data_IF_221828248727
#
_entry.id   IF_221828248727
#
_cell.length_a   1.000
_cell.length_b   1.000
_cell.length_c   1.000
_cell.angle_alpha   90.00
_cell.angle_beta   90.00
_cell.angle_gamma   90.00
#
_symmetry.space_group_name_H-M   'P 1'
#
loop_
_entity.id
_entity.type
_entity.pdbx_description
1 polymer ?
#
# COMPACT_ATOMS: atom_id res chain seq x y z
N UNK A 1 -4.06 -27.67 -3.72
CA UNK A 1 -3.65 -27.36 -4.90
C UNK A 1 -4.31 -25.98 -5.50
N UNK A 2 -4.44 -24.87 -4.63
CA UNK A 2 -4.77 -23.56 -4.81
C UNK A 2 -4.25 -22.22 -4.98
N UNK A 3 -2.86 -22.83 -4.39
CA UNK A 3 -1.63 -21.50 -4.53
C UNK A 3 -1.01 -21.13 -5.31
N UNK A 4 -0.68 -22.16 -7.07
CA UNK A 4 -0.06 -21.95 -7.80
C UNK A 4 -0.89 -21.08 -8.80
N UNK A 5 -2.11 -20.85 -8.79
CA UNK A 5 -3.06 -20.38 -9.65
C UNK A 5 -3.22 -18.54 -9.02
N UNK A 6 -2.41 -18.20 -8.00
CA UNK A 6 -2.77 -16.75 -7.73
C UNK A 6 -1.29 -15.94 -8.12
N UNK A 7 -0.52 -16.71 -7.88
CA UNK A 7 0.97 -16.34 -8.41
C UNK A 7 1.03 -15.87 -9.87
N UNK A 8 0.59 -16.79 -10.43
CA UNK A 8 0.48 -16.16 -12.43
C UNK A 8 -0.26 -15.10 -12.49
N UNK A 9 -1.43 -15.06 -11.86
CA UNK A 9 -2.41 -13.86 -12.51
C UNK A 9 -1.65 -12.45 -11.76
N UNK A 10 -1.21 -12.40 -10.84
CA UNK A 10 -0.24 -11.47 -10.35
C UNK A 10 1.01 -10.88 -11.65
N UNK A 11 1.46 -11.86 -12.40
CA UNK A 11 2.55 -11.80 -12.93
C UNK A 11 1.82 -10.97 -14.35
N UNK A 12 0.51 -11.33 -14.58
CA UNK A 12 0.11 -10.91 -16.18
C UNK A 12 -0.37 -9.30 -15.88
N UNK A 13 -1.21 -9.12 -15.05
CA UNK A 13 -1.52 -7.66 -14.51
C UNK A 13 -0.26 -6.61 -14.46
N UNK A 14 1.07 -7.09 -13.60
CA UNK A 14 2.31 -6.18 -13.27
C UNK A 14 2.52 -5.86 -14.91
N UNK A 15 2.91 -6.98 -15.66
CA UNK A 15 3.32 -6.59 -16.90
C UNK A 15 2.68 -5.41 -17.81
N UNK A 16 1.11 -5.27 -17.64
CA UNK A 16 0.22 -4.62 -18.04
C UNK A 16 0.40 -3.04 -18.16
N UNK A 17 0.97 -3.31 -16.72
CA UNK A 17 1.27 -1.75 -16.26
C UNK A 17 2.55 -0.89 -16.44
N UNK A 18 3.84 -1.56 -17.07
CA UNK A 18 5.29 -1.20 -17.52
C UNK A 18 4.62 -0.18 -18.35
N UNK A 19 4.08 -0.18 -19.27
CA UNK A 19 3.53 1.46 -20.61
C UNK A 19 3.23 2.58 -19.61
N UNK A 20 2.77 2.38 -18.77
CA UNK A 20 1.89 3.43 -18.29
C UNK A 20 2.60 4.13 -16.99
N UNK A 21 3.33 3.01 -16.24
CA UNK A 21 4.60 4.01 -15.79
C UNK A 21 5.79 4.57 -16.47
N UNK A 22 6.32 3.80 -17.82
CA UNK A 22 6.76 4.59 -18.48
C UNK A 22 6.28 6.20 -19.30
N UNK A 23 5.21 5.91 -19.25
CA UNK A 23 4.45 7.46 -19.63
C UNK A 23 5.07 8.75 -18.67
N UNK A 24 4.72 8.24 -17.24
CA UNK A 24 4.92 8.93 -15.97
C UNK A 24 6.37 9.27 -15.67
N UNK A 25 7.50 8.30 -16.47
CA UNK A 25 8.87 8.81 -16.37
C UNK A 25 9.19 9.56 -17.30
N UNK A 26 8.64 10.00 -18.77
CA UNK A 26 9.01 10.79 -19.53
C UNK A 26 8.46 12.31 -19.32
N UNK A 27 7.15 12.36 -18.36
CA UNK A 27 6.93 13.65 -17.62
C UNK A 27 8.92 14.17 -16.86
N UNK A 28 8.78 14.86 -17.19
CA UNK A 28 10.30 15.75 -16.67
C UNK A 28 10.32 17.01 -15.81
N UNK A 29 8.70 17.16 -15.60
CA UNK A 29 7.78 17.95 -14.42
C UNK A 29 7.02 17.15 -13.97
N UNK A 30 7.26 17.15 -12.30
CA UNK A 30 5.69 16.61 -11.80
C UNK A 30 4.95 17.06 -12.09
N UNK A 31 4.17 16.77 -12.54
CA UNK A 31 2.54 16.86 -12.70
C UNK A 31 1.71 16.09 -11.76
N UNK A 32 1.11 16.56 -10.51
CA UNK A 32 0.17 15.75 -9.88
C UNK A 32 -0.79 14.99 -10.84
N UNK A 33 -0.75 13.79 -10.94
CA UNK A 33 -1.88 13.52 -11.96
C UNK A 33 -3.27 13.30 -10.68
N UNK A 34 -4.56 14.43 -11.26
CA UNK A 34 -5.79 14.08 -10.41
C UNK A 34 -6.41 13.06 -11.07
N UNK A 35 -6.86 12.29 -10.49
CA UNK A 35 -7.58 10.50 -10.41
C UNK A 35 -8.76 11.48 -10.86
N UNK A 36 -9.73 10.70 -11.71
CA UNK A 36 -11.08 10.55 -11.98
C UNK A 36 -11.89 10.05 -10.43
N UNK A 37 -11.34 9.21 -9.75
CA UNK A 37 -11.94 8.95 -8.69
C UNK A 37 -10.78 8.85 -7.68
N UNK A 38 -11.04 9.11 -6.54
CA UNK A 38 -9.61 8.84 -5.71
C UNK A 38 -10.15 7.78 -4.49
N UNK A 39 -9.65 6.58 -4.30
CA UNK A 39 -9.77 5.26 -3.59
C UNK A 39 -9.22 5.67 -1.84
N UNK A 40 -9.98 5.55 -1.19
CA UNK A 40 -9.61 5.58 0.29
C UNK A 40 -9.80 4.42 1.03
N UNK A 41 -9.35 4.74 2.28
CA UNK A 41 -10.18 3.55 3.43
C UNK A 41 -10.63 4.40 4.17
N UNK A 42 -11.93 3.91 4.79
CA UNK A 42 -12.45 4.46 6.24
C UNK A 42 -12.32 3.71 7.31
N UNK A 43 -11.83 4.07 8.47
CA UNK A 43 -11.83 3.36 9.35
C UNK A 43 -12.50 4.06 10.72
N UNK A 44 -13.75 2.99 11.71
CA UNK A 44 -14.10 3.31 12.60
C UNK A 44 -13.53 3.46 13.65
N UNK A 45 -12.84 4.02 14.66
CA UNK A 45 -12.10 3.83 16.09
C UNK A 45 -12.66 3.11 17.29
N UNK A 46 -13.90 3.61 16.94
CA UNK A 46 -15.46 2.97 18.32
C UNK A 46 -15.65 1.49 17.81
N UNK A 47 -16.01 1.25 16.80
CA UNK A 47 -15.99 0.09 16.77
C UNK A 47 -14.42 -1.17 16.14
N UNK A 48 -13.21 -0.69 16.65
CA UNK A 48 -12.22 -1.35 16.53
C UNK A 48 -12.29 -2.09 17.67
N UNK A 49 -11.90 -3.33 17.44
CA UNK A 49 -11.45 -3.77 19.03
C UNK A 49 -10.33 -4.72 18.89
N UNK A 50 -9.04 -3.99 17.71
CA UNK A 50 -7.53 -4.13 17.71
C UNK A 50 -7.32 -5.39 17.53
N UNK A 51 -8.26 -6.58 17.17
CA UNK A 51 -8.25 -8.10 16.97
C UNK A 51 -6.81 -8.61 15.84
N UNK A 52 -6.39 -7.15 14.85
CA UNK A 52 -5.34 -7.41 13.91
C UNK A 52 -5.58 -8.23 13.02
N UNK A 53 -6.90 -8.74 12.75
CA UNK A 53 -7.31 -9.95 11.52
C UNK A 53 -6.90 -8.86 10.77
N UNK A 54 -7.40 -7.81 10.53
CA UNK A 54 -7.01 -6.62 9.30
C UNK A 54 -5.14 -6.95 8.71
N UNK A 55 -4.33 -6.88 10.00
CA UNK A 55 -2.86 -6.81 9.33
C UNK A 55 -2.93 -8.39 8.89
N UNK A 56 -2.73 -9.50 9.35
CA UNK A 56 -3.07 -10.99 9.26
C UNK A 56 -3.39 -11.17 7.59
N UNK A 57 -4.71 -10.96 7.35
CA UNK A 57 -5.22 -11.11 5.75
C UNK A 57 -4.68 -10.36 4.88
N UNK A 58 -3.87 -8.95 5.28
CA UNK A 58 -3.30 -8.07 4.15
C UNK A 58 -1.48 -8.88 4.12
N UNK A 59 -1.28 -9.79 5.55
CA UNK A 59 0.09 -10.14 4.98
C UNK A 59 0.16 -11.52 4.37
N UNK A 60 -0.82 -12.23 4.66
CA UNK A 60 -1.13 -13.63 3.92
C UNK A 60 -1.66 -13.21 2.51
N UNK A 61 -2.42 -12.26 2.38
CA UNK A 61 -2.74 -12.28 0.76
C UNK A 61 -1.79 -11.51 -0.10
N UNK A 62 -0.62 -11.03 0.63
CA UNK A 62 0.23 -10.38 -0.03
C UNK A 62 2.04 -11.06 0.27
N UNK A 63 1.82 -12.44 1.17
CA UNK A 63 3.12 -13.32 1.19
C UNK A 63 4.10 -12.98 2.03
N UNK A 64 3.90 -11.69 3.22
CA UNK A 64 5.13 -10.63 3.23
C UNK A 64 5.97 -11.72 4.60
N UNK A 65 7.45 -11.80 4.08
CA UNK A 65 7.87 -12.39 5.40
C UNK A 65 7.94 -11.33 6.70
N UNK A 66 8.35 -12.31 7.47
CA UNK A 66 8.79 -11.68 9.01
C UNK A 66 9.38 -10.25 8.49
N UNK A 67 8.47 -8.97 9.17
CA UNK A 67 9.20 -7.51 9.36
C UNK A 67 8.03 -6.80 8.35
N UNK A 68 7.84 -6.61 7.31
CA UNK A 68 7.11 -6.03 6.56
C UNK A 68 5.57 -6.07 6.53
N UNK A 69 4.91 -4.83 7.30
CA UNK A 69 3.08 -4.71 7.14
C UNK A 69 2.72 -3.70 6.84
N UNK A 70 2.07 -4.36 5.62
CA UNK A 70 1.47 -2.74 5.16
C UNK A 70 0.64 -2.07 5.44
N UNK A 71 -0.76 -3.02 6.71
CA UNK A 71 -2.02 -2.60 7.20
C UNK A 71 -1.28 -2.80 8.78
N UNK A 72 -0.83 -1.36 9.63
CA UNK A 72 -1.04 -1.78 10.93
C UNK A 72 -2.20 -1.08 11.66
N UNK A 73 -2.09 -1.56 12.81
CA UNK A 73 -3.14 -1.38 14.10
C UNK A 73 -2.06 -1.05 15.39
N UNK A 74 -2.37 0.39 15.53
CA UNK A 74 -1.58 0.99 16.25
C UNK A 74 -2.77 1.39 17.64
N UNK A 75 -2.26 0.85 19.12
CA UNK A 75 -2.74 1.42 20.54
C UNK A 75 -1.92 2.38 20.79
N UNK A 76 -3.28 3.77 20.83
CA UNK A 76 -2.68 4.94 21.53
C UNK A 76 -4.02 4.91 22.92
N UNK A 77 -2.59 5.34 23.91
CA UNK A 77 -3.46 5.48 25.29
C UNK A 77 -2.50 6.43 26.02
N UNK A 78 -3.56 6.91 27.32
CA UNK A 78 -3.16 8.24 27.82
C UNK A 78 -4.00 8.42 28.47
N UNK A 79 -3.92 9.87 29.12
CA UNK A 79 -4.31 9.93 30.24
C UNK A 79 -3.91 9.79 31.72
N UNK A 80 -4.48 9.97 33.12
CA UNK A 80 -3.98 9.35 34.27
C UNK A 80 -5.59 9.15 35.08
N UNK A 81 -5.86 7.70 35.81
CA UNK A 81 -6.91 7.64 36.45
C UNK A 81 -7.50 8.76 37.41
N UNK A 82 -8.87 8.80 37.32
CA UNK A 82 -9.79 8.29 36.49
C UNK A 82 -10.03 8.30 34.77
N UNK A 83 -10.12 9.64 33.94
CA UNK A 83 -9.43 10.37 33.28
C UNK A 83 -8.37 9.66 32.56
N UNK A 84 -8.83 7.99 31.61
CA UNK A 84 -7.73 7.54 31.02
C UNK A 84 -8.52 7.52 29.88
N UNK A 85 -7.98 7.55 28.05
CA UNK A 85 -8.41 6.91 27.14
C UNK A 85 -7.70 5.62 26.37
N UNK A 86 -8.36 5.33 25.09
CA UNK A 86 -7.50 4.51 24.88
C UNK A 86 -8.23 4.58 23.41
N UNK A 87 -7.30 4.30 22.13
CA UNK A 87 -8.17 3.94 20.93
C UNK A 87 -6.91 3.49 20.02
N UNK A 88 -7.57 2.53 19.18
CA UNK A 88 -6.90 2.12 17.97
C UNK A 88 -7.24 2.83 16.29
N UNK A 89 -5.49 3.39 16.31
CA UNK A 89 -5.35 3.94 14.60
C UNK A 89 -4.82 2.83 13.41
N UNK A 90 -5.63 2.71 12.65
CA UNK A 90 -5.60 1.40 11.63
C UNK A 90 -4.50 2.16 10.50
N UNK A 91 -3.24 2.30 10.37
CA UNK A 91 -2.73 2.74 9.20
C UNK A 91 -1.93 1.91 8.36
N UNK A 92 -2.61 2.31 7.19
CA UNK A 92 -1.70 1.96 5.63
C UNK A 92 -1.06 2.85 4.66
N UNK A 93 -0.94 2.55 3.54
CA UNK A 93 -0.48 3.48 2.62
C UNK A 93 -1.85 4.44 2.16
N UNK A 94 -1.97 5.33 2.58
CA UNK A 94 -3.14 6.97 2.28
C UNK A 94 -3.15 7.13 0.46
N UNK A 95 -2.24 6.68 -0.09
CA UNK A 95 -2.27 6.78 -1.48
C UNK A 95 -2.27 8.47 -2.02
N UNK A 96 -1.73 9.33 -1.30
CA UNK A 96 -1.39 10.84 -1.43
C UNK A 96 -2.02 11.02 -2.85
N UNK A 97 -2.68 12.52 -2.41
CA UNK A 97 -3.20 13.08 -3.96
C UNK A 97 -1.40 13.80 -4.40
N UNK A 98 -0.86 14.26 -3.53
CA UNK A 98 0.45 14.32 -3.66
C UNK A 98 1.88 13.40 -3.54
N UNK A 99 2.00 12.07 -3.63
CA UNK A 99 2.97 11.11 -2.91
C UNK A 99 4.12 11.58 -2.79
N UNK A 100 4.93 12.18 -2.00
CA UNK A 100 6.35 12.17 -2.02
C UNK A 100 7.41 11.36 -1.97
N UNK A 101 6.94 9.84 -2.12
CA UNK A 101 7.91 8.63 -2.73
C UNK A 101 7.59 8.45 -3.99
N UNK A 102 6.74 9.13 -4.88
CA UNK A 102 6.61 9.52 -6.47
C UNK A 102 8.20 10.08 -6.85
N UNK A 103 8.55 11.17 -6.37
CA UNK A 103 9.67 12.28 -7.00
C UNK A 103 10.78 11.55 -6.28
N UNK A 104 11.05 10.73 -4.95
CA UNK A 104 11.88 10.35 -4.27
C UNK A 104 12.44 8.93 -5.08
N UNK A 105 11.52 8.56 -6.01
CA UNK A 105 12.28 7.02 -6.57
C UNK A 105 13.12 7.67 -7.74
N UNK A 106 14.40 7.05 -7.80
CA UNK A 106 15.82 7.39 -8.69
C UNK A 106 15.44 6.23 -10.45
N UNK A 107 14.37 5.67 -9.89
CA UNK A 107 14.19 4.67 -11.49
C UNK A 107 12.34 4.85 -11.65
N UNK A 108 12.10 6.07 -10.99
CA UNK A 108 10.75 5.93 -11.19
C UNK A 108 9.95 4.62 -11.35
N UNK A 109 9.94 3.95 -10.37
CA UNK A 109 9.15 2.77 -10.48
C UNK A 109 8.16 3.00 -9.43
N UNK A 110 8.08 4.39 -8.93
CA UNK A 110 6.46 4.15 -8.08
C UNK A 110 6.02 5.50 -8.96
N UNK A 111 4.61 5.13 -9.60
CA UNK A 111 3.66 5.76 -10.22
C UNK A 111 2.42 5.71 -9.33
N UNK A 112 1.38 6.80 -9.81
CA UNK A 112 -0.05 6.98 -9.69
C UNK A 112 -1.04 6.36 -10.98
N UNK A 113 -2.23 5.62 -10.43
CA UNK A 113 -3.20 5.12 -11.44
C UNK A 113 -3.55 6.74 -11.47
N UNK A 114 -4.72 6.96 -12.75
CA UNK A 114 -5.20 8.43 -13.34
C UNK A 114 -6.97 7.71 -13.10
N UNK A 115 -6.98 6.40 -13.51
CA UNK A 115 -8.40 5.95 -12.87
C UNK A 115 -9.10 6.13 -11.51
N UNK A 116 -7.93 5.51 -10.36
CA UNK A 116 -8.48 5.43 -9.01
C UNK A 116 -7.64 5.90 -8.15
N UNK A 117 -6.62 6.82 -8.68
CA UNK A 117 -5.36 7.11 -7.81
C UNK A 117 -4.64 6.27 -6.82
N UNK A 118 -4.58 5.00 -7.02
CA UNK A 118 -3.74 4.40 -5.80
C UNK A 118 -2.00 4.67 -6.72
N UNK A 119 -1.53 5.02 -5.47
CA UNK A 119 0.18 4.72 -6.04
C UNK A 119 0.65 2.94 -6.16
N UNK A 120 1.34 3.02 -6.58
CA UNK A 120 1.85 1.49 -6.81
C UNK A 120 3.22 1.84 -7.02
N UNK A 121 4.13 0.38 -6.97
CA UNK A 121 5.49 0.00 -6.98
C UNK A 121 6.08 -0.82 -8.41
N UNK A 122 6.37 -0.82 -9.13
CA UNK A 122 7.04 -1.85 -10.26
C UNK A 122 7.77 -1.78 -10.19
N UNK A 123 7.22 -4.03 -9.58
CA UNK A 123 9.27 -4.30 -8.86
C UNK A 123 10.12 -4.93 -9.56
N UNK A 124 9.87 -4.68 -11.39
CA UNK A 124 10.97 -4.97 -12.03
C UNK A 124 11.45 -3.57 -12.20
N UNK A 125 11.20 -2.16 -11.83
CA UNK A 125 12.57 -1.15 -11.96
C UNK A 125 12.73 -0.98 -10.10
N UNK A 126 12.03 -1.40 -9.28
CA UNK A 126 12.59 -1.10 -7.68
C UNK A 126 14.42 -1.95 -7.90
N UNK A 127 14.90 -0.77 -7.29
CA UNK A 127 16.13 -1.75 -7.04
C UNK A 127 16.73 -1.37 -5.74
N UNK A 128 15.53 -1.68 -4.44
CA UNK A 128 15.75 -1.47 -3.55
C UNK A 128 16.30 -0.66 -2.79
N UNK A 129 16.75 0.53 -3.26
CA UNK A 129 17.26 1.75 -2.54
C UNK A 129 16.59 2.23 -1.42
N UNK A 130 15.09 1.99 -0.72
CA UNK A 130 14.44 2.44 0.28
C UNK A 130 14.47 4.12 0.53
N UNK A 131 14.82 4.76 -0.72
CA UNK A 131 14.47 6.00 -0.65
C UNK A 131 13.19 6.46 -0.51
N UNK A 132 12.24 5.85 -0.98
CA UNK A 132 10.44 5.84 -0.86
C UNK A 132 9.89 5.47 0.66
N UNK A 133 10.90 4.92 1.46
CA UNK A 133 10.49 4.67 2.70
C UNK A 133 10.78 5.85 3.47
N UNK A 134 12.24 6.30 3.29
CA UNK A 134 12.55 7.35 4.08
C UNK A 134 12.52 8.59 3.88
N UNK A 135 11.49 8.77 2.70
CA UNK A 135 10.92 10.08 2.14
C UNK A 135 9.18 10.07 3.11
N UNK A 136 8.69 9.11 2.94
CA UNK A 136 6.82 9.02 3.46
C UNK A 136 6.56 8.79 4.40
N UNK A 137 6.24 10.01 4.81
CA UNK A 137 5.91 10.33 6.76
C UNK A 137 5.17 9.49 7.29
N UNK A 138 4.18 8.70 6.99
CA UNK A 138 3.79 7.70 7.20
C UNK A 138 4.07 6.02 7.58
N UNK A 139 5.63 5.73 6.55
CA UNK A 139 6.09 4.65 6.72
C UNK A 139 5.79 3.45 6.08
N UNK A 140 5.06 3.80 4.97
CA UNK A 140 4.05 3.07 4.20
C UNK A 140 4.69 1.86 2.94
N UNK A 141 5.65 2.25 2.55
CA UNK A 141 6.57 1.75 1.41
C UNK A 141 7.78 1.19 2.61
N UNK A 142 7.77 -0.39 2.72
CA UNK A 142 8.31 -1.26 3.31
C UNK A 142 9.69 -1.77 2.78
N UNK A 143 10.74 -2.14 3.18
CA UNK A 143 11.70 -3.23 2.68
C UNK A 143 11.48 -4.17 2.79
N UNK A 144 11.34 -5.12 1.82
CA UNK A 144 11.50 -6.54 2.18
C UNK A 144 12.70 -6.85 2.02
N UNK A 145 13.53 -7.86 2.96
CA UNK A 145 14.83 -8.66 2.84
C UNK A 145 14.67 -9.91 1.75
N UNK A 146 13.63 -10.28 1.73
CA UNK A 146 13.15 -11.66 1.09
C UNK A 146 13.71 -11.58 -0.29
N UNK A 147 13.20 -10.54 -1.13
CA UNK A 147 13.54 -10.04 -2.39
C UNK A 147 14.12 -8.53 -2.97
N UNK A 148 14.89 -8.36 -1.91
CA UNK A 148 15.43 -7.14 -1.78
C UNK A 148 14.60 -5.77 -2.49
N UNK A 149 13.54 -5.95 -2.54
CA UNK A 149 12.56 -4.63 -2.91
C UNK A 149 11.91 -4.10 -2.29
N UNK A 150 11.37 -2.84 -2.16
CA UNK A 150 10.61 -2.12 -1.31
C UNK A 150 8.88 -2.56 -1.81
N UNK A 151 8.27 -2.78 -1.08
CA UNK A 151 7.05 -2.86 -0.96
C UNK A 151 5.89 -2.13 -0.27
N UNK A 152 4.56 -2.01 -0.93
CA UNK A 152 3.63 -1.32 -0.22
C UNK A 152 2.11 -1.31 -0.17
N UNK A 153 1.60 -1.06 0.04
CA UNK A 153 -0.28 -1.35 0.47
C UNK A 153 -0.27 -0.55 -1.09
N UNK A 154 -1.13 -1.51 -2.16
CA UNK A 154 -1.02 -1.35 -3.43
C UNK A 154 -2.91 -1.37 -3.34
N UNK A 155 -3.81 -1.22 -2.14
CA UNK A 155 -5.46 -1.15 -2.36
C UNK A 155 -5.94 -2.70 -2.53
N UNK A 156 -5.17 -3.92 -2.92
CA UNK A 156 -5.58 -5.34 -3.17
C UNK A 156 -6.74 -4.78 -4.46
N UNK A 157 -5.96 -4.14 -5.65
CA UNK A 157 -6.22 -3.74 -6.58
C UNK A 157 -6.75 -4.47 -7.73
N UNK A 158 -6.04 -5.69 -7.51
CA UNK A 158 -6.57 -7.15 -8.37
C UNK A 158 -7.94 -7.17 -7.59
N UNK A 159 -8.35 -7.10 -6.66
CA UNK A 159 -9.37 -7.73 -5.98
C UNK A 159 -10.49 -6.37 -6.40
N UNK A 160 -10.19 -5.32 -6.64
CA UNK A 160 -11.26 -4.23 -7.11
C UNK A 160 -11.74 -3.93 -7.67
N UNK A 161 -10.74 -4.53 -9.01
CA UNK A 161 -10.35 -4.27 -10.45
C UNK A 161 -11.52 -5.76 -10.82
N UNK A 162 -11.77 -7.14 -9.82
CA UNK A 162 -12.74 -8.06 -9.58
C UNK A 162 -13.94 -7.80 -9.10
N UNK A 163 -14.19 -6.85 -8.92
CA UNK A 163 -15.20 -5.93 -8.17
C UNK A 163 -15.53 -6.44 -6.66
N UNK A 164 -14.41 -6.91 -5.94
CA UNK A 164 -14.36 -7.47 -4.64
C UNK A 164 -13.80 -6.52 -3.33
N UNK A 165 -13.89 -6.54 -2.11
CA UNK A 165 -13.16 -5.75 -1.61
C UNK A 165 -11.98 -6.25 -1.10
N UNK A 166 -10.93 -5.08 -0.79
CA UNK A 166 -9.72 -5.92 -0.19
C UNK A 166 -9.55 -6.17 1.05
N UNK A 167 -8.58 -7.63 1.15
CA UNK A 167 -8.62 -8.16 2.02
C UNK A 167 -8.81 -7.88 3.32
N UNK A 168 -8.17 -6.60 3.76
CA UNK A 168 -8.48 -5.98 4.97
C UNK A 168 -9.38 -5.83 5.31
N UNK A 169 -10.26 -5.10 3.77
CA UNK A 169 -11.93 -4.99 4.55
C UNK A 169 -12.77 -5.95 5.11
N UNK A 170 -12.40 -7.37 4.12
CA UNK A 170 -13.68 -8.59 4.13
C UNK A 170 -12.63 -9.41 5.45
N UNK A 171 -11.92 -8.83 6.06
CA UNK A 171 -11.43 -9.62 7.56
C UNK A 171 -12.13 -9.03 8.50
N UNK A 172 -12.27 -7.53 8.52
CA UNK A 172 -12.93 -6.63 9.12
C UNK A 172 -14.84 -6.95 9.58
#
# INVERSE_FOLDING_TARGET
MTEKLVIRKLGNAEKARVPEAQKLRDATTYNPVVPAKQFGFIHNNMDCIGCRACEIACKDKNGLAPGPRFRRVMYIEGGSFPDVFAYKVNMSCNHCAEPACLPACPTGAIWKRKDNGVVDIDSTLCIGCRRCEATCPFGAPQYDPSDNLVKKCNMCIDELEAGRKPYCVSAC
#
